data_IF_470877215406
#
_entry.id   IF_470877215406
#
_cell.length_a   1.000
_cell.length_b   1.000
_cell.length_c   1.000
_cell.angle_alpha   90.00
_cell.angle_beta   90.00
_cell.angle_gamma   90.00
#
_symmetry.space_group_name_H-M   'P 1'
#
loop_
_entity.id
_entity.type
_entity.pdbx_description
1 polymer ?
#
# COMPACT_ATOMS: atom_id res chain seq x y z
N UNK A 1 4.62 6.35 -20.02
CA UNK A 1 5.88 6.17 -19.49
C UNK A 1 5.32 5.05 -17.84
N UNK A 2 5.09 3.60 -18.31
CA UNK A 2 4.39 2.51 -17.18
C UNK A 2 5.17 2.99 -16.14
N UNK A 3 5.03 3.25 -15.23
CA UNK A 3 4.94 2.83 -13.51
C UNK A 3 4.80 1.66 -13.27
N UNK A 4 5.92 0.79 -12.77
CA UNK A 4 6.36 -0.32 -12.93
C UNK A 4 6.22 -0.39 -11.18
N UNK A 5 5.51 -1.59 -10.57
CA UNK A 5 5.34 -2.00 -9.27
C UNK A 5 6.15 -2.08 -8.57
N UNK A 6 7.96 -1.71 -9.26
CA UNK A 6 8.92 -1.49 -8.52
C UNK A 6 8.83 -0.03 -7.71
N UNK A 7 7.88 0.73 -8.36
CA UNK A 7 7.65 2.60 -7.85
C UNK A 7 7.15 2.53 -6.69
N UNK A 8 6.04 1.34 -6.18
CA UNK A 8 5.35 1.47 -5.01
C UNK A 8 6.16 0.48 -4.08
N UNK A 9 6.91 -0.50 -4.65
CA UNK A 9 7.72 -1.33 -3.40
C UNK A 9 8.80 -0.72 -2.29
N UNK A 10 9.20 0.57 -2.99
CA UNK A 10 10.15 1.24 -2.07
C UNK A 10 9.40 2.03 -1.02
N UNK A 11 8.24 2.15 -1.46
CA UNK A 11 7.51 2.98 -0.18
C UNK A 11 6.49 1.98 0.88
N UNK A 12 6.42 0.24 -0.16
CA UNK A 12 5.74 -0.45 1.43
C UNK A 12 7.01 -0.89 2.04
N UNK A 13 7.88 -1.75 1.13
CA UNK A 13 9.19 -1.49 2.28
C UNK A 13 9.67 -0.63 3.54
N UNK A 14 9.79 0.75 3.16
CA UNK A 14 9.49 1.90 4.40
C UNK A 14 9.02 1.36 5.28
N UNK A 15 7.31 1.14 4.87
CA UNK A 15 6.32 1.06 5.50
C UNK A 15 6.04 -0.28 6.27
N UNK A 16 6.90 -1.00 6.19
CA UNK A 16 7.22 -2.47 6.60
C UNK A 16 8.42 -2.02 7.63
N UNK A 17 8.99 -1.31 7.59
CA UNK A 17 10.41 -0.96 8.47
C UNK A 17 10.03 0.08 9.79
N UNK A 18 8.99 1.04 9.43
CA UNK A 18 8.41 1.86 9.76
C UNK A 18 7.27 0.69 11.00
N UNK A 19 6.19 -0.10 10.19
CA UNK A 19 5.39 -1.14 10.65
C UNK A 19 5.72 -2.37 10.70
N UNK A 20 6.85 -2.84 11.97
CA UNK A 20 7.23 -4.05 11.80
C UNK A 20 6.05 -5.43 11.63
N UNK A 21 4.69 -4.98 12.66
CA UNK A 21 4.04 -5.44 13.17
C UNK A 21 2.89 -5.98 12.06
N UNK A 22 2.93 -4.90 11.17
CA UNK A 22 1.76 -4.89 9.77
C UNK A 22 1.91 -6.17 8.77
N UNK A 23 1.12 -7.01 9.01
CA UNK A 23 1.05 -7.68 8.16
C UNK A 23 0.33 -6.96 6.11
N UNK A 24 1.30 -6.99 5.37
CA UNK A 24 0.95 -6.36 4.02
C UNK A 24 1.14 -7.58 3.07
N UNK A 25 0.02 -7.61 2.42
CA UNK A 25 -0.11 -8.41 1.17
C UNK A 25 -0.57 -7.59 -0.41
N UNK A 26 -0.03 -7.53 -1.35
CA UNK A 26 -0.05 -7.26 -2.53
C UNK A 26 -0.34 -8.42 -3.82
N UNK A 27 -1.33 -7.74 -4.03
CA UNK A 27 -2.39 -8.31 -5.23
C UNK A 27 -2.24 -8.06 -6.33
N UNK A 28 -1.20 -8.12 -7.72
CA UNK A 28 -1.37 -7.56 -9.00
C UNK A 28 -2.43 -8.22 -9.69
N UNK A 29 -3.32 -7.07 -10.52
CA UNK A 29 -4.74 -7.50 -10.85
C UNK A 29 -4.55 -6.99 -12.15
N UNK A 30 -3.60 -7.59 -13.58
CA UNK A 30 -3.14 -7.99 -15.12
C UNK A 30 -4.82 -7.72 -15.66
N UNK A 31 -5.84 -8.17 -15.00
CA UNK A 31 -6.61 -8.32 -15.87
C UNK A 31 -7.95 -6.90 -16.07
N UNK A 32 -7.46 -5.84 -15.14
CA UNK A 32 -8.18 -4.23 -14.59
C UNK A 32 -7.51 -3.07 -15.42
N UNK A 33 -8.58 -2.34 -15.57
CA UNK A 33 -8.29 -1.24 -16.19
C UNK A 33 -8.13 -0.42 -15.06
N UNK A 34 -8.78 -0.01 -14.43
CA UNK A 34 -8.99 0.46 -13.04
C UNK A 34 -7.97 0.90 -12.15
N UNK A 35 -7.27 -0.44 -11.74
CA UNK A 35 -6.15 -0.11 -10.60
C UNK A 35 -5.19 -1.69 -10.72
N UNK A 36 -3.81 -1.49 -10.41
CA UNK A 36 -2.97 -2.60 -11.21
C UNK A 36 -2.70 -3.54 -10.02
N UNK A 37 -2.60 -2.67 -8.74
CA UNK A 37 -2.06 -3.94 -7.94
C UNK A 37 -3.15 -3.46 -6.41
N UNK A 38 -3.81 -4.37 -5.78
CA UNK A 38 -4.40 -4.04 -4.78
C UNK A 38 -3.79 -4.91 -3.78
N UNK A 39 -3.55 -3.57 -2.55
CA UNK A 39 -2.84 -3.94 -1.22
C UNK A 39 -3.64 -3.80 -0.04
N UNK A 40 -3.26 -5.05 0.87
CA UNK A 40 -4.14 -5.43 1.60
C UNK A 40 -3.32 -5.13 3.01
N UNK A 41 -3.77 -4.61 4.09
CA UNK A 41 -3.19 -4.33 5.31
C UNK A 41 -3.76 -4.28 6.96
N UNK A 42 -3.19 -5.50 7.43
CA UNK A 42 -3.60 -6.03 8.46
C UNK A 42 -2.96 -5.61 9.66
N UNK A 43 -3.49 -5.44 10.64
CA UNK A 43 -3.34 -5.50 12.05
C UNK A 43 -3.60 -6.05 12.95
N UNK A 44 -3.17 -6.47 14.25
CA UNK A 44 -4.00 -6.80 15.78
C UNK A 44 -4.15 -6.04 16.36
N UNK A 45 -3.57 -4.80 16.08
CA UNK A 45 -4.48 -3.62 16.79
C UNK A 45 -5.08 -2.17 15.85
N UNK A 46 -5.69 -1.59 16.14
CA UNK A 46 -6.93 -0.92 14.95
C UNK A 46 -6.38 0.40 14.85
N UNK A 47 -5.46 0.80 16.04
CA UNK A 47 -4.74 2.23 16.48
C UNK A 47 -3.63 2.66 15.21
N UNK A 48 -3.03 0.95 15.76
CA UNK A 48 -1.83 0.84 14.50
C UNK A 48 -1.94 0.76 13.25
N UNK A 49 -3.08 -0.14 12.89
CA UNK A 49 -3.53 -0.20 11.55
C UNK A 49 -3.41 1.23 10.81
N UNK A 50 -4.75 2.02 11.89
CA UNK A 50 -4.70 3.73 11.07
C UNK A 50 -3.65 4.07 10.99
N UNK A 51 -2.73 4.24 11.81
CA UNK A 51 -1.15 5.34 11.64
C UNK A 51 -0.57 4.50 10.25
N UNK A 52 -0.35 3.02 10.17
CA UNK A 52 0.51 2.56 8.93
C UNK A 52 -0.76 3.12 7.74
N UNK A 53 -1.87 2.95 7.66
CA UNK A 53 -2.51 3.23 7.00
C UNK A 53 -2.38 4.95 6.04
N UNK A 54 -1.99 5.82 7.10
CA UNK A 54 -2.18 6.92 7.21
C UNK A 54 -0.88 7.23 6.79
N UNK A 55 0.04 6.76 6.99
CA UNK A 55 1.57 6.53 6.95
C UNK A 55 1.85 6.60 5.33
N UNK A 56 1.38 5.37 5.13
CA UNK A 56 0.96 4.58 3.62
C UNK A 56 0.51 5.88 2.59
N UNK A 57 -0.63 6.18 2.71
CA UNK A 57 -1.30 7.60 1.91
C UNK A 57 -0.49 8.57 2.12
N UNK A 58 0.05 8.99 2.94
CA UNK A 58 1.17 10.48 2.82
C UNK A 58 2.34 10.03 2.47
N UNK A 59 3.16 8.97 2.36
CA UNK A 59 3.97 8.38 1.36
C UNK A 59 3.58 7.99 -0.36
N UNK A 60 2.50 7.61 -0.59
CA UNK A 60 2.28 7.28 -2.29
C UNK A 60 1.96 8.75 -2.80
N UNK A 61 1.99 8.90 -4.09
CA UNK A 61 1.74 9.95 -4.93
C UNK A 61 0.26 9.79 -4.76
N UNK A 62 -0.52 10.90 -4.76
CA UNK A 62 -1.63 11.01 -5.04
C UNK A 62 -2.79 10.52 -5.66
N UNK A 63 -2.30 10.30 -7.47
CA UNK A 63 -2.41 9.32 -8.50
C UNK A 63 -2.38 8.23 -8.04
N UNK A 64 -1.91 7.47 -7.55
CA UNK A 64 -1.35 6.09 -7.09
C UNK A 64 -2.51 5.32 -6.75
N UNK A 65 -3.56 6.09 -5.67
CA UNK A 65 -4.69 5.42 -4.87
C UNK A 65 -5.84 5.86 -5.32
N UNK A 66 -6.09 4.61 -5.83
CA UNK A 66 -7.77 3.93 -6.35
C UNK A 66 -8.71 4.49 -6.03
N UNK A 67 -8.56 4.08 -4.59
CA UNK A 67 -9.70 4.07 -3.59
C UNK A 67 -9.24 2.77 -2.46
N UNK A 68 -9.40 3.29 -0.88
CA UNK A 68 -9.32 2.90 0.56
C UNK A 68 -10.58 2.67 0.65
N UNK A 69 -10.71 1.33 1.04
CA UNK A 69 -11.80 0.75 2.19
C UNK A 69 -11.37 0.45 3.04
#
# INVERSE_FOLDING_TARGET
>A
MTRRESDIADHLHGLLAEFPELMLGSYPRLDRQDYMVLLTLESRDADYLQRAQDSLLERLPSDAVHKVE
#
